data_IF_493654919417
#
_entry.id   IF_493654919417
#
_cell.length_a   1.000
_cell.length_b   1.000
_cell.length_c   1.000
_cell.angle_alpha   90.00
_cell.angle_beta   90.00
_cell.angle_gamma   90.00
#
_symmetry.space_group_name_H-M   'P 1'
#
loop_
_entity.id
_entity.type
_entity.pdbx_description
1 polymer ?
#
# COMPACT_ATOMS: atom_id res chain seq x y z
N UNK A 1 -0.37 0.41 -5.40
CA UNK A 1 -0.42 1.59 -6.53
C UNK A 1 -1.85 2.36 -7.05
N UNK A 2 -2.27 1.45 -8.13
CA UNK A 2 -3.45 1.69 -8.64
C UNK A 2 -4.22 2.47 -7.82
N UNK A 3 -5.00 1.37 -6.78
CA UNK A 3 -6.19 1.90 -5.59
C UNK A 3 -5.51 2.95 -5.04
N UNK A 4 -4.21 3.18 -4.71
CA UNK A 4 -4.06 4.44 -3.52
C UNK A 4 -4.15 5.65 -4.71
N UNK A 5 -4.01 5.90 -5.80
CA UNK A 5 -3.90 6.66 -6.07
C UNK A 5 -5.62 7.09 -7.39
N UNK A 6 -6.48 6.35 -6.71
CA UNK A 6 -7.42 6.21 -7.49
C UNK A 6 -7.89 6.05 -8.99
N UNK A 7 -6.86 5.62 -9.51
CA UNK A 7 -7.25 4.76 -10.65
C UNK A 7 -7.47 3.63 -11.04
N UNK A 8 -8.83 2.72 -9.58
CA UNK A 8 -9.58 1.87 -9.77
C UNK A 8 -11.12 2.26 -8.47
N UNK A 9 -11.88 1.87 -8.97
CA UNK A 9 -12.89 2.24 -8.51
C UNK A 9 -12.61 1.44 -7.01
N UNK A 10 -12.93 2.73 -5.56
CA UNK A 10 -12.95 2.09 -4.36
C UNK A 10 -13.46 1.02 -4.05
N UNK A 11 -14.68 0.27 -4.57
CA UNK A 11 -15.08 -0.61 -4.48
C UNK A 11 -14.86 -1.82 -4.68
N UNK A 12 -13.65 -2.02 -5.61
CA UNK A 12 -13.20 -3.32 -5.84
C UNK A 12 -11.97 -3.62 -5.06
N UNK A 13 -11.31 -3.14 -3.99
CA UNK A 13 -10.51 -3.71 -3.26
C UNK A 13 -11.02 -3.19 -1.61
N UNK A 14 -11.37 -3.56 -0.79
CA UNK A 14 -10.87 -3.25 0.70
C UNK A 14 -10.19 -2.15 0.84
N UNK A 15 -10.83 -0.80 1.81
CA UNK A 15 -10.12 0.41 1.55
C UNK A 15 -9.19 0.00 2.98
N UNK A 16 -9.33 -0.78 4.18
CA UNK A 16 -8.39 -0.67 4.80
C UNK A 16 -6.96 -1.22 4.37
N UNK A 17 -6.86 -2.32 3.06
CA UNK A 17 -5.96 -2.57 2.76
C UNK A 17 -5.06 -1.58 1.84
N UNK A 18 -5.59 -0.74 1.14
CA UNK A 18 -5.33 0.20 0.52
C UNK A 18 -4.46 1.43 1.13
N UNK A 19 -5.41 1.85 2.61
CA UNK A 19 -4.81 2.70 3.60
C UNK A 19 -3.46 1.76 4.24
N UNK A 20 -3.24 0.67 4.55
CA UNK A 20 -2.31 -0.18 5.17
C UNK A 20 -1.20 -0.15 3.81
N UNK A 21 -1.38 -0.18 3.20
CA UNK A 21 -0.18 -0.51 1.88
C UNK A 21 0.14 0.70 1.80
N UNK A 22 -0.29 2.13 1.84
CA UNK A 22 -0.06 3.32 1.44
C UNK A 22 0.94 3.40 2.73
N UNK A 23 -0.08 3.76 3.81
CA UNK A 23 1.20 3.49 5.14
C UNK A 23 1.86 3.23 5.59
N UNK A 24 2.32 2.09 5.13
CA UNK A 24 3.61 1.07 5.08
C UNK A 24 4.61 1.97 3.89
N UNK A 25 4.02 2.13 2.76
CA UNK A 25 5.49 2.95 2.12
C UNK A 25 5.58 4.79 2.17
N UNK A 26 4.57 5.37 3.13
CA UNK A 26 4.61 6.81 3.39
C UNK A 26 6.00 6.52 4.71
N UNK A 27 5.50 5.49 5.51
CA UNK A 27 6.34 5.34 6.39
C UNK A 27 7.93 5.32 5.95
N UNK A 28 8.34 4.70 4.88
CA UNK A 28 9.06 4.33 4.50
C UNK A 28 9.96 5.19 3.66
N UNK A 29 9.47 6.01 2.63
CA UNK A 29 9.69 6.89 1.39
C UNK A 29 9.03 8.12 1.98
N UNK A 30 8.55 8.51 2.72
CA UNK A 30 7.49 10.10 2.78
C UNK A 30 7.45 10.30 4.20
N UNK A 31 7.93 9.88 5.32
CA UNK A 31 7.69 10.11 6.97
C UNK A 31 7.76 11.57 7.45
N UNK A 32 7.93 12.12 7.03
CA UNK A 32 8.22 13.61 6.92
C UNK A 32 7.00 14.50 6.79
N UNK A 33 6.33 14.22 5.43
CA UNK A 33 5.00 14.83 5.34
C UNK A 33 3.67 14.38 5.79
N UNK A 34 4.27 13.18 6.05
CA UNK A 34 3.20 12.75 7.53
C UNK A 34 3.10 13.30 9.15
N UNK A 35 4.38 13.13 9.30
CA UNK A 35 4.93 14.19 11.02
C UNK A 35 4.37 15.58 11.08
N UNK A 36 4.68 16.70 9.63
CA UNK A 36 3.93 17.37 9.39
C UNK A 36 2.31 17.37 9.37
N UNK A 37 1.88 16.59 8.51
CA UNK A 37 0.56 16.44 8.22
C UNK A 37 -0.56 16.27 9.47
N UNK A 38 0.08 15.26 10.13
CA UNK A 38 -0.81 15.09 11.61
C UNK A 38 0.02 15.08 12.66
N UNK A 39 0.98 16.61 12.86
CA UNK A 39 1.49 16.80 13.50
C UNK A 39 1.95 15.54 14.25
N UNK A 40 2.37 14.98 14.39
CA UNK A 40 3.19 13.57 14.89
C UNK A 40 4.07 14.26 15.21
N UNK A 41 5.16 14.06 16.52
CA UNK A 41 6.78 14.11 17.00
C UNK A 41 7.27 13.27 16.53
N UNK A 42 7.25 11.97 16.66
CA UNK A 42 7.93 10.59 16.26
C UNK A 42 7.41 10.13 15.63
N UNK A 43 8.59 9.49 14.91
CA UNK A 43 7.53 8.51 13.82
C UNK A 43 7.07 7.27 13.56
N UNK A 44 5.98 6.96 13.81
CA UNK A 44 5.07 5.83 14.26
C UNK A 44 5.97 4.59 13.80
N UNK A 45 6.10 3.36 14.56
CA UNK A 45 6.64 2.46 14.58
C UNK A 45 6.20 1.49 13.42
N UNK A 46 5.08 1.43 13.12
CA UNK A 46 4.51 0.54 11.83
C UNK A 46 3.08 1.36 11.11
N UNK A 47 2.59 0.67 10.04
CA UNK A 47 1.54 1.39 9.60
C UNK A 47 0.13 1.89 10.78
N UNK A 48 0.24 0.38 10.86
CA UNK A 48 -0.91 0.50 11.93
C UNK A 48 -0.93 1.62 12.88
N UNK A 49 0.41 1.35 14.17
CA UNK A 49 0.30 2.86 14.90
C UNK A 49 0.08 4.31 14.06
N UNK A 50 1.05 4.28 13.03
CA UNK A 50 0.39 5.09 12.15
C UNK A 50 -1.31 5.39 12.25
N UNK A 51 -2.00 4.69 11.10
CA UNK A 51 -3.54 4.96 11.54
C UNK A 51 -3.81 5.08 12.47
N UNK A 52 -3.97 4.36 13.64
CA UNK A 52 -4.41 4.63 14.99
C UNK A 52 -3.99 5.89 15.23
N UNK A 53 -2.97 6.99 15.18
CA UNK A 53 -2.53 7.60 15.07
C UNK A 53 -3.68 9.45 14.63
N UNK A 54 -3.59 8.64 13.07
CA UNK A 54 -4.49 9.73 12.15
C UNK A 54 -6.15 9.71 12.85
N UNK A 55 -5.97 8.28 13.19
CA UNK A 55 -7.80 8.15 13.89
C UNK A 55 -7.91 8.57 14.64
N UNK A 56 -6.98 8.85 15.98
CA UNK A 56 -7.35 9.82 17.18
C UNK A 56 -7.10 11.38 16.93
N UNK A 57 -6.35 11.92 16.01
CA UNK A 57 -6.32 12.82 15.70
C UNK A 57 -8.05 13.37 15.00
N UNK A 58 -7.76 13.15 14.21
CA UNK A 58 -9.43 13.13 13.22
C UNK A 58 -10.97 12.66 13.91
N UNK A 59 -10.40 12.34 14.83
CA UNK A 59 -11.84 11.72 15.95
C UNK A 59 -12.88 10.43 15.27
N UNK A 60 -11.79 9.52 13.95
CA UNK A 60 -12.27 8.81 13.37
C UNK A 60 -12.66 7.83 14.53
N UNK A 61 -13.40 7.44 15.67
CA UNK A 61 -13.97 6.67 16.29
C UNK A 61 -15.26 6.02 16.47
N UNK A 62 -15.49 4.93 16.65
CA UNK A 62 -16.47 4.03 16.83
C UNK A 62 -17.06 4.07 18.58
N UNK A 63 -18.13 3.66 19.09
CA UNK A 63 -18.89 3.84 19.99
C UNK A 63 -17.62 2.85 20.79
N UNK A 64 -17.05 3.63 22.10
CA UNK A 64 -16.42 3.01 23.15
C UNK A 64 -14.69 3.31 22.94
N UNK A 65 -14.95 4.52 22.30
CA UNK A 65 -14.28 4.96 21.66
C UNK A 65 -12.37 4.28 21.01
N UNK A 66 -12.81 2.99 20.34
CA UNK A 66 -12.48 2.42 19.72
C UNK A 66 -12.05 3.30 18.42
N UNK A 67 -10.78 2.90 17.51
CA UNK A 67 -11.10 3.49 16.11
C UNK A 67 -11.32 3.15 15.15
N UNK A 68 -12.17 3.67 14.57
CA UNK A 68 -12.89 3.46 13.25
C UNK A 68 -12.01 3.40 11.77
N UNK A 69 -11.45 1.84 11.54
CA UNK A 69 -10.21 1.98 10.60
C UNK A 69 -10.87 2.29 9.79
N UNK A 70 -11.80 1.88 8.85
CA UNK A 70 -12.60 2.10 7.75
C UNK A 70 -12.60 3.50 7.37
N UNK A 71 -13.17 4.72 8.30
CA UNK A 71 -13.22 5.92 8.38
C UNK A 71 -12.25 6.63 8.38
N UNK A 72 -11.03 5.77 9.53
CA UNK A 72 -9.84 6.65 9.41
C UNK A 72 -8.81 6.20 8.02
N UNK A 73 -9.19 5.20 7.23
CA UNK A 73 -8.33 4.53 6.26
C UNK A 73 -8.98 5.56 4.73
N UNK A 74 -10.07 6.15 5.26
CA UNK A 74 -10.94 7.18 4.00
C UNK A 74 -10.75 8.66 3.83
N UNK A 75 -10.25 8.91 5.40
CA UNK A 75 -8.95 10.16 5.63
C UNK A 75 -8.01 10.18 5.12
N UNK A 76 -7.52 8.84 5.52
CA UNK A 76 -5.72 8.83 5.18
C UNK A 76 -5.49 9.37 3.16
N UNK A 77 -6.59 8.22 2.81
CA UNK A 77 -6.54 8.10 1.27
C UNK A 77 -6.88 9.52 0.42
N UNK A 78 -7.91 10.49 1.17
CA UNK A 78 -8.35 11.46 0.44
C UNK A 78 -7.13 12.60 0.98
N UNK A 79 -6.46 12.23 2.10
CA UNK A 79 -5.48 13.48 1.89
C UNK A 79 -4.64 13.54 1.08
N UNK A 80 -4.04 11.97 0.93
CA UNK A 80 -3.52 11.70 -0.32
C UNK A 80 -3.83 11.87 -1.48
N UNK A 81 -4.90 11.83 -1.77
CA UNK A 81 -5.54 12.07 -3.50
C UNK A 81 -6.00 13.50 -3.25
N UNK A 82 -6.15 14.13 -2.06
CA UNK A 82 -6.59 15.56 -2.67
C UNK A 82 -5.05 16.32 -2.39
N UNK A 83 -3.73 15.71 -2.45
CA UNK A 83 -2.17 16.22 -2.21
C UNK A 83 -2.45 17.23 -1.05
N UNK A 84 -2.92 17.08 0.00
CA UNK A 84 -2.87 17.84 1.09
C UNK A 84 -1.45 17.17 1.81
N UNK A 85 -1.01 15.90 1.55
CA UNK A 85 0.10 15.27 2.00
C UNK A 85 1.17 15.87 1.47
N UNK A 86 1.20 16.90 0.43
CA UNK A 86 2.53 17.39 -0.56
C UNK A 86 2.19 16.51 -1.95
N UNK A 87 3.37 16.79 -2.90
CA UNK A 87 3.74 15.78 -4.15
C UNK A 87 4.54 14.85 -3.84
N UNK A 88 3.84 13.65 -3.53
CA UNK A 88 4.17 12.31 -3.31
C UNK A 88 4.21 11.77 -4.53
N UNK A 89 5.12 10.62 -4.47
CA UNK A 89 5.34 9.60 -5.99
C UNK A 89 5.56 8.48 -5.05
N UNK A 90 4.82 7.36 -5.79
CA UNK A 90 4.70 6.17 -5.04
C UNK A 90 5.55 4.93 -5.84
N UNK A 91 6.36 5.43 -6.70
CA UNK A 91 7.54 4.59 -7.17
C UNK A 91 8.40 5.61 -7.90
N UNK A 92 9.74 4.83 -7.95
CA UNK A 92 11.31 5.74 -8.67
C UNK A 92 11.61 4.44 -9.97
N UNK A 93 12.55 4.61 -10.27
CA UNK A 93 13.23 4.38 -11.32
C UNK A 93 13.56 2.99 -10.60
N UNK A 94 14.92 3.19 -10.13
CA UNK A 94 15.21 2.21 -9.49
C UNK A 94 14.64 1.13 -8.43
N UNK A 95 13.14 1.52 -8.19
CA UNK A 95 12.44 0.20 -7.37
C UNK A 95 11.65 -0.44 -8.66
N UNK A 96 11.46 0.30 -9.81
CA UNK A 96 10.68 -0.96 -11.14
C UNK A 96 12.11 -1.30 -11.65
N UNK A 97 13.12 -1.27 -11.56
CA UNK A 97 14.12 -1.77 -11.73
C UNK A 97 14.41 -3.30 -11.26
N UNK A 98 14.84 -3.26 -10.04
CA UNK A 98 14.29 -4.00 -8.99
C UNK A 98 13.00 -5.22 -9.37
N UNK A 99 11.72 -4.44 -9.42
CA UNK A 99 10.75 -5.23 -9.66
C UNK A 99 10.64 -6.13 -10.72
N UNK A 100 11.16 -5.42 -12.01
CA UNK A 100 11.46 -5.71 -13.24
C UNK A 100 12.17 -7.19 -13.28
N UNK A 101 13.45 -7.02 -12.46
CA UNK A 101 14.61 -7.75 -12.68
C UNK A 101 14.05 -9.38 -11.78
N UNK A 102 13.05 -9.04 -10.72
CA UNK A 102 12.28 -9.97 -10.33
C UNK A 102 11.35 -10.79 -10.88
N UNK A 103 10.64 -10.47 -11.84
CA UNK A 103 9.31 -10.55 -12.63
C UNK A 103 10.02 -11.36 -13.74
N UNK A 104 11.56 -11.16 -14.24
CA UNK A 104 11.56 -11.70 -14.85
C UNK A 104 12.17 -13.29 -14.76
N UNK A 105 12.56 -13.05 -13.31
CA UNK A 105 13.06 -14.31 -12.87
C UNK A 105 11.81 -15.65 -12.81
N UNK A 106 10.82 -14.75 -11.99
CA UNK A 106 9.55 -15.72 -11.99
C UNK A 106 9.19 -16.14 -13.26
N UNK A 107 8.90 -15.22 -14.40
CA UNK A 107 8.70 -15.36 -15.68
C UNK A 107 9.80 -16.75 -16.19
N UNK A 108 11.06 -16.67 -15.44
CA UNK A 108 11.82 -18.18 -16.30
C UNK A 108 11.62 -18.97 -15.79
N UNK A 109 10.99 -18.94 -14.55
CA UNK A 109 10.78 -20.05 -13.13
C UNK A 109 9.15 -20.92 -13.82
N UNK A 110 8.25 -19.86 -14.05
CA UNK A 110 6.97 -20.75 -14.23
C UNK A 110 7.02 -21.38 -15.79
N UNK A 111 7.79 -20.29 -16.50
CA UNK A 111 7.93 -20.69 -18.17
C UNK A 111 8.55 -22.33 -17.87
N UNK A 112 10.26 -22.74 -17.22
CA UNK A 112 10.30 -23.92 -17.06
C UNK A 112 9.56 -24.82 -16.98
N UNK A 113 8.99 -24.73 -15.30
CA UNK A 113 7.46 -25.47 -14.83
C UNK A 113 6.64 -25.89 -16.07
N UNK A 114 6.33 -25.23 -16.88
CA UNK A 114 5.63 -25.43 -18.03
C UNK A 114 6.36 -26.18 -18.93
N UNK A 115 7.62 -26.13 -18.87
CA UNK A 115 8.23 -27.08 -20.28
C UNK A 115 8.59 -28.63 -19.52
N UNK A 116 8.70 -28.47 -18.18
CA UNK A 116 8.55 -29.75 -17.40
C UNK A 116 7.60 -30.36 -17.78
N UNK A 117 5.91 -29.72 -17.28
CA UNK A 117 4.68 -30.72 -16.91
C UNK A 117 4.55 -30.79 -18.33
N UNK A 118 4.70 -30.39 -19.36
CA UNK A 118 4.70 -30.43 -21.28
C UNK A 118 5.66 -31.78 -21.82
N UNK A 119 6.56 -31.80 -20.97
CA UNK A 119 7.63 -33.20 -20.81
C UNK A 119 6.83 -34.49 -20.42
N UNK A 120 6.51 -34.14 -19.37
CA UNK A 120 5.83 -35.46 -18.52
C UNK A 120 4.33 -35.80 -19.00
N UNK A 121 4.16 -34.79 -19.67
CA UNK A 121 2.59 -35.20 -20.03
C UNK A 121 2.87 -36.04 -21.68
N UNK A 122 3.48 -35.59 -22.73
CA UNK A 122 3.60 -36.24 -23.27
C UNK A 122 4.13 -37.53 -23.29
N UNK A 123 4.88 -37.73 -22.20
CA UNK A 123 6.09 -38.98 -21.87
C UNK A 123 4.56 -40.23 -21.34
N UNK A 124 3.67 -39.48 -20.95
CA UNK A 124 2.14 -40.26 -20.23
C UNK A 124 1.53 -41.06 -21.34
N UNK A 125 1.19 -40.24 -22.19
CA UNK A 125 0.65 -40.81 -23.46
C UNK A 125 0.64 -41.66 -24.47
#
# INVERSE_FOLDING_TARGET
RLAVTGAIKDTAIEYDDIAYYAAEYFLKNHCDALLERYGLEEKPKDETALLEAIGKKRGALVSGGKINLNKTSAIFIHDYRSGTLGSITLETPAMIEVEVAKTEKLIAEKAALKSVRKKNWKKRK
#
